data_IF_738713217750
#
_entry.id   IF_738713217750
#
_cell.length_a   1.000
_cell.length_b   1.000
_cell.length_c   1.000
_cell.angle_alpha   90.00
_cell.angle_beta   90.00
_cell.angle_gamma   90.00
#
_symmetry.space_group_name_H-M   'P 1'
#
loop_
_entity.id
_entity.type
_entity.pdbx_description
1 polymer ?
#
# COMPACT_ATOMS: atom_id res chain seq x y z
N UNK A 1 -2.83 22.75 -30.70
CA UNK A 1 -2.45 21.58 -30.82
C UNK A 1 -1.06 22.06 -30.13
N UNK A 2 -0.88 21.35 -28.98
CA UNK A 2 0.70 21.27 -28.62
C UNK A 2 1.67 20.31 -29.27
N UNK A 3 2.72 21.11 -29.52
CA UNK A 3 3.96 20.48 -30.95
C UNK A 3 4.34 19.32 -30.20
N UNK A 4 4.73 18.24 -30.94
CA UNK A 4 5.32 16.83 -30.33
C UNK A 4 6.47 17.00 -30.61
N UNK A 5 7.17 17.89 -31.02
CA UNK A 5 9.17 17.77 -31.19
C UNK A 5 9.13 18.47 -29.51
N UNK A 6 10.10 17.70 -28.86
CA UNK A 6 10.63 16.39 -29.38
C UNK A 6 11.11 15.61 -27.67
N UNK A 7 10.46 14.80 -27.94
CA UNK A 7 11.02 13.46 -26.45
C UNK A 7 11.93 12.82 -27.72
N UNK A 8 13.34 13.10 -27.35
CA UNK A 8 14.38 12.41 -27.83
C UNK A 8 15.24 11.59 -26.59
N UNK A 9 14.64 10.14 -26.71
CA UNK A 9 15.43 9.11 -26.10
C UNK A 9 17.03 9.06 -25.73
N UNK A 10 17.54 9.58 -24.63
CA UNK A 10 18.52 9.69 -24.59
C UNK A 10 19.11 8.35 -24.01
N UNK A 11 20.12 7.60 -24.89
CA UNK A 11 20.79 6.12 -24.61
C UNK A 11 21.90 6.50 -23.41
N UNK A 12 21.52 5.87 -22.04
CA UNK A 12 22.32 5.98 -20.77
C UNK A 12 21.90 7.04 -19.82
N UNK A 13 20.73 8.00 -20.13
CA UNK A 13 20.04 8.49 -18.88
C UNK A 13 19.48 7.44 -17.85
N UNK A 14 20.14 7.88 -16.74
CA UNK A 14 20.19 6.58 -15.44
C UNK A 14 18.83 7.51 -14.99
N UNK A 15 17.42 7.32 -14.43
CA UNK A 15 16.76 8.19 -13.42
C UNK A 15 17.41 8.41 -12.55
N UNK A 16 16.98 9.42 -11.59
CA UNK A 16 17.85 9.81 -10.52
C UNK A 16 17.07 9.21 -9.49
N UNK A 17 17.77 7.64 -8.77
CA UNK A 17 17.08 7.60 -7.31
C UNK A 17 16.38 8.00 -6.85
N UNK A 18 14.98 7.99 -6.38
CA UNK A 18 14.26 8.96 -5.64
C UNK A 18 14.76 8.64 -3.79
N UNK A 19 14.75 9.41 -3.06
CA UNK A 19 15.50 9.16 -1.60
C UNK A 19 14.34 8.17 -1.09
N UNK A 20 13.05 8.12 -1.51
CA UNK A 20 12.25 6.72 -0.81
C UNK A 20 12.41 5.60 -1.19
N UNK A 21 12.80 4.99 -0.57
CA UNK A 21 13.26 3.36 -1.10
C UNK A 21 12.14 2.38 -0.93
N UNK A 22 11.00 2.25 -2.64
CA UNK A 22 10.17 1.02 -2.71
C UNK A 22 10.18 -0.16 -2.24
N UNK A 23 9.55 -0.60 -2.00
CA UNK A 23 9.55 -2.14 -1.93
C UNK A 23 9.86 -3.10 -2.73
N UNK A 24 10.60 -3.66 -3.17
CA UNK A 24 11.03 -4.90 -4.16
C UNK A 24 9.64 -5.84 -4.23
N UNK A 25 8.96 -6.39 -5.26
CA UNK A 25 8.37 -6.92 -5.80
C UNK A 25 7.94 -7.89 -4.84
N UNK A 26 9.36 -8.78 -4.50
CA UNK A 26 9.40 -9.76 -3.49
C UNK A 26 8.82 -9.24 -1.82
N UNK A 27 9.41 -8.07 -1.72
CA UNK A 27 8.80 -7.63 -0.63
C UNK A 27 7.54 -7.19 -0.57
N UNK A 28 6.72 -6.38 -1.30
CA UNK A 28 5.48 -6.39 -1.67
C UNK A 28 4.61 -7.12 -1.59
N UNK A 29 5.33 -8.39 -2.51
CA UNK A 29 4.26 -9.49 -2.33
C UNK A 29 4.15 -10.12 -1.01
N UNK A 30 5.15 -10.34 0.14
CA UNK A 30 4.84 -10.83 1.10
C UNK A 30 4.29 -9.63 1.78
N UNK A 31 4.30 -8.63 1.53
CA UNK A 31 3.69 -7.75 2.67
C UNK A 31 2.24 -7.91 2.27
N UNK A 32 1.53 -7.87 1.06
CA UNK A 32 0.55 -8.36 0.96
C UNK A 32 0.34 -10.03 1.22
N UNK A 33 1.03 -10.64 1.40
CA UNK A 33 0.64 -11.89 2.19
C UNK A 33 0.51 -12.15 3.72
N UNK A 34 0.72 -11.02 3.86
CA UNK A 34 0.62 -11.03 5.85
C UNK A 34 -0.44 -9.88 6.13
N UNK A 35 -0.32 -9.48 5.26
CA UNK A 35 -2.26 -8.63 5.45
C UNK A 35 -2.99 -8.94 5.34
N UNK A 36 -3.32 -9.81 4.05
CA UNK A 36 -4.40 -10.57 4.47
C UNK A 36 -4.38 -11.83 5.52
N UNK A 37 -3.18 -12.32 5.99
CA UNK A 37 -3.46 -13.08 6.62
C UNK A 37 -4.16 -12.67 8.26
N UNK A 38 -3.67 -11.41 8.01
CA UNK A 38 -4.54 -10.26 9.05
C UNK A 38 -6.37 -9.74 8.74
N UNK A 39 -6.22 -9.37 7.93
CA UNK A 39 -7.43 -9.18 7.57
C UNK A 39 -8.09 -10.46 7.33
N UNK A 40 -8.38 -11.61 7.31
CA UNK A 40 -8.54 -12.64 6.76
C UNK A 40 -8.92 -13.96 7.55
N UNK A 41 -8.29 -13.95 9.13
CA UNK A 41 -7.24 -14.61 9.58
C UNK A 41 -7.85 -16.05 10.04
N UNK A 42 -9.38 -16.44 9.75
CA UNK A 42 -9.91 -17.95 10.05
C UNK A 42 -10.00 -18.06 9.21
N UNK A 43 -9.68 -17.74 7.63
CA UNK A 43 -9.72 -18.39 6.21
C UNK A 43 -8.74 -18.16 5.21
N UNK A 44 -8.06 -19.59 5.33
CA UNK A 44 -6.63 -19.79 4.68
C UNK A 44 -6.89 -19.89 2.87
N UNK A 45 -8.05 -20.34 2.88
CA UNK A 45 -8.77 -20.48 1.38
C UNK A 45 -9.09 -19.38 1.00
N UNK A 46 -9.85 -18.68 1.69
CA UNK A 46 -9.82 -17.13 1.05
C UNK A 46 -8.55 -16.20 0.99
N UNK A 47 -8.29 -16.32 1.66
CA UNK A 47 -6.73 -15.38 1.40
C UNK A 47 -5.85 -16.23 0.33
N UNK A 48 -5.99 -17.59 0.08
CA UNK A 48 -5.59 -18.05 -1.28
C UNK A 48 -5.71 -17.84 -2.50
N UNK A 49 -8.11 -17.49 -2.61
CA UNK A 49 -8.40 -16.80 -3.94
C UNK A 49 -7.89 -16.08 -3.93
N UNK A 50 -8.18 -14.84 -3.16
CA UNK A 50 -7.58 -13.06 -2.68
C UNK A 50 -6.67 -13.07 -3.36
N UNK A 51 -5.24 -13.54 -3.24
CA UNK A 51 -4.09 -13.62 -3.85
C UNK A 51 -4.07 -14.15 -5.19
N UNK A 52 -4.52 -15.71 -5.49
CA UNK A 52 -4.55 -15.56 -6.75
C UNK A 52 -4.91 -14.91 -7.89
N UNK A 53 -6.16 -14.26 -7.35
CA UNK A 53 -7.01 -13.49 -7.95
C UNK A 53 -5.89 -11.95 -8.65
N UNK A 54 -4.79 -11.64 -7.49
CA UNK A 54 -3.72 -10.84 -8.36
C UNK A 54 -2.79 -11.25 -8.85
N UNK A 55 -2.59 -12.27 -8.77
CA UNK A 55 -1.08 -13.30 -8.87
C UNK A 55 -0.90 -12.20 -10.27
N UNK A 56 -1.67 -12.53 -11.78
CA UNK A 56 -1.46 -11.69 -12.87
C UNK A 56 -0.72 -10.46 -12.70
N UNK A 57 -1.54 -9.73 -11.78
CA UNK A 57 -1.00 -8.19 -11.48
C UNK A 57 0.32 -7.83 -10.96
N UNK A 58 0.38 -8.92 -10.18
CA UNK A 58 1.80 -9.27 -9.35
C UNK A 58 2.93 -9.41 -10.02
N UNK A 59 2.87 -10.06 -11.26
CA UNK A 59 3.79 -10.68 -11.82
C UNK A 59 4.05 -9.78 -13.06
N UNK A 60 3.11 -8.63 -12.92
CA UNK A 60 3.70 -7.54 -14.10
C UNK A 60 4.28 -6.28 -13.42
N UNK A 61 4.42 -6.62 -12.16
CA UNK A 61 5.67 -5.56 -10.92
C UNK A 61 6.90 -6.10 -11.91
N UNK A 62 7.93 -4.76 -12.24
CA UNK A 62 8.95 -5.14 -12.69
C UNK A 62 9.82 -6.05 -11.34
N UNK A 63 10.75 -7.40 -12.00
CA UNK A 63 11.67 -7.55 -11.14
C UNK A 63 12.94 -6.65 -10.60
N UNK A 64 13.37 -6.65 -9.28
CA UNK A 64 14.38 -6.02 -8.63
C UNK A 64 15.48 -6.65 -9.16
N UNK A 65 16.17 -6.09 -9.94
CA UNK A 65 17.71 -6.30 -10.21
C UNK A 65 18.99 -5.80 -8.85
N UNK A 66 19.57 -7.29 -8.75
CA UNK A 66 20.60 -6.47 -7.94
C UNK A 66 21.43 -5.50 -8.66
N UNK A 67 21.88 -4.65 -8.08
CA UNK A 67 22.27 -2.92 -8.35
C UNK A 67 23.83 -3.02 -7.82
N UNK A 68 25.20 -3.34 -8.26
CA UNK A 68 26.58 -3.25 -8.26
C UNK A 68 27.35 -3.70 -9.06
N UNK A 69 28.60 -3.38 -8.37
CA UNK A 69 30.13 -3.54 -9.68
C UNK A 69 30.49 -4.86 -9.25
N UNK A 70 30.27 -5.68 -8.49
CA UNK A 70 30.20 -7.38 -7.83
C UNK A 70 28.73 -7.94 -8.28
N UNK A 71 28.72 -8.88 -9.29
CA UNK A 71 27.36 -9.53 -9.62
C UNK A 71 26.99 -10.35 -8.67
N UNK A 72 28.44 -11.23 -7.28
CA UNK A 72 28.13 -11.74 -6.57
C UNK A 72 28.23 -10.96 -4.93
N UNK A 73 28.34 -9.78 -4.77
CA UNK A 73 28.10 -8.62 -3.62
C UNK A 73 27.07 -7.32 -4.20
N UNK A 74 26.68 -6.80 -5.04
CA UNK A 74 26.59 -6.03 -4.82
C UNK A 74 24.83 -6.14 -4.53
N UNK A 75 24.10 -6.86 -4.29
CA UNK A 75 23.20 -7.09 -3.95
C UNK A 75 22.59 -6.38 -2.24
N UNK A 76 23.20 -6.12 -1.33
CA UNK A 76 23.05 -5.78 -0.34
C UNK A 76 22.27 -4.47 -0.36
N UNK A 77 22.71 -3.67 -0.82
CA UNK A 77 22.34 -2.21 -0.39
C UNK A 77 21.81 -1.31 -1.56
N UNK A 78 21.76 -1.62 -2.43
CA UNK A 78 20.89 -1.19 -4.08
C UNK A 78 20.50 -2.16 -4.56
N UNK A 79 18.58 -2.39 -4.32
CA UNK A 79 17.69 -3.66 -5.20
C UNK A 79 17.76 -2.06 -5.67
N UNK A 80 17.19 -2.40 -7.14
CA UNK A 80 17.08 -0.70 -8.11
C UNK A 80 15.83 -0.36 -7.67
N UNK A 81 16.32 1.32 -7.45
CA UNK A 81 14.87 1.89 -7.15
C UNK A 81 14.93 3.16 -7.77
N UNK A 82 14.95 2.68 -9.12
CA UNK A 82 13.97 3.58 -10.04
C UNK A 82 12.62 2.92 -10.07
N UNK A 83 11.83 4.66 -10.01
CA UNK A 83 10.51 4.10 -10.18
C UNK A 83 9.65 4.59 -11.59
N UNK A 84 9.24 3.62 -12.40
CA UNK A 84 9.11 3.60 -13.66
C UNK A 84 7.23 3.81 -13.56
N UNK A 85 6.95 4.21 -14.53
CA UNK A 85 5.31 4.42 -14.43
C UNK A 85 4.15 3.04 -14.28
N UNK A 86 4.98 2.00 -14.78
CA UNK A 86 4.38 0.35 -14.45
C UNK A 86 4.38 0.24 -13.08
N UNK A 87 5.39 1.16 -12.10
CA UNK A 87 5.41 0.64 -10.92
C UNK A 87 3.82 1.36 -9.98
N UNK A 88 3.54 2.68 -10.73
CA UNK A 88 2.90 3.16 -10.01
C UNK A 88 1.44 2.99 -10.53
N UNK A 89 1.56 2.52 -11.48
CA UNK A 89 0.52 1.88 -12.29
C UNK A 89 -0.18 0.70 -11.73
N UNK A 90 0.80 -0.27 -11.71
CA UNK A 90 0.74 -1.53 -10.97
C UNK A 90 0.32 -1.61 -9.67
N UNK A 91 1.26 -0.66 -8.88
CA UNK A 91 0.69 -0.31 -7.11
C UNK A 91 -0.74 -0.01 -7.14
N UNK A 92 -1.19 1.27 -8.03
CA UNK A 92 -2.43 1.31 -8.11
C UNK A 92 -4.17 0.24 -8.36
N UNK A 93 -3.23 -0.34 -9.65
CA UNK A 93 -4.22 -1.47 -9.87
C UNK A 93 -4.51 -2.68 -8.95
N UNK A 94 -3.56 -3.14 -8.09
CA UNK A 94 -3.36 -3.90 -6.99
C UNK A 94 -4.08 -3.56 -5.77
N UNK A 95 -3.40 -2.14 -5.86
CA UNK A 95 -4.75 -1.50 -5.01
C UNK A 95 -6.14 -1.63 -4.96
N UNK A 96 -6.18 -1.37 -6.04
CA UNK A 96 -8.11 -1.48 -6.10
C UNK A 96 -8.43 -2.41 -6.71
N UNK A 97 -8.04 -3.43 -6.70
CA UNK A 97 -8.56 -4.84 -6.98
C UNK A 97 -8.45 -5.42 -5.87
N UNK A 98 -7.59 -5.44 -4.72
CA UNK A 98 -7.55 -5.74 -3.42
C UNK A 98 -9.15 -4.93 -2.65
N UNK A 99 -8.93 -3.60 -2.78
CA UNK A 99 -10.11 -2.96 -2.15
C UNK A 99 -11.79 -3.83 -2.86
N UNK A 100 -11.84 -3.93 -4.27
CA UNK A 100 -12.92 -4.40 -4.68
C UNK A 100 -13.29 -5.79 -4.18
N UNK A 101 -11.72 -6.54 -4.16
CA UNK A 101 -12.67 -7.95 -3.57
C UNK A 101 -12.73 -8.14 -2.00
N UNK A 102 -11.94 -7.49 -1.41
CA UNK A 102 -12.29 -7.06 0.19
C UNK A 102 -13.63 -6.85 0.93
N UNK A 103 -14.00 -5.73 -0.09
CA UNK A 103 -15.35 -4.84 0.22
C UNK A 103 -16.67 -6.15 -0.30
N UNK A 104 -16.05 -7.32 -1.12
CA UNK A 104 -17.17 -8.14 -1.23
C UNK A 104 -18.32 -8.40 -0.01
N UNK A 105 -19.47 -8.46 0.04
CA UNK A 105 -20.09 -8.67 1.62
C UNK A 105 -19.31 -9.85 2.30
N UNK A 106 -19.51 -10.98 1.63
CA UNK A 106 -18.75 -11.88 2.88
C UNK A 106 -17.33 -11.70 3.10
N UNK A 107 -16.53 -11.05 2.61
CA UNK A 107 -15.75 -11.11 2.94
C UNK A 107 -15.09 -9.55 3.71
N UNK A 108 -16.14 -8.42 3.84
CA UNK A 108 -16.42 -6.96 4.31
C UNK A 108 -16.79 -7.13 5.87
N UNK A 109 -17.54 -8.50 6.33
CA UNK A 109 -17.78 -8.84 7.37
C UNK A 109 -16.50 -8.90 8.33
N UNK A 110 -15.53 -9.95 7.50
CA UNK A 110 -14.75 -10.66 8.09
C UNK A 110 -13.41 -9.24 8.30
N UNK A 111 -13.21 -8.17 7.35
CA UNK A 111 -12.13 -7.66 7.22
C UNK A 111 -12.60 -6.41 8.25
N UNK A 112 -13.91 -5.66 8.31
CA UNK A 112 -14.13 -4.52 8.98
C UNK A 112 -14.99 -5.26 9.76
N UNK A 113 -15.40 -6.05 9.91
CA UNK A 113 -16.57 -6.13 11.42
C UNK A 113 -17.89 -6.20 10.76
N UNK A 114 -18.95 -7.39 11.24
CA UNK A 114 -20.40 -7.32 11.49
C UNK A 114 -21.28 -6.37 10.95
N UNK A 115 -20.73 -4.68 11.73
CA UNK A 115 -21.11 -4.13 11.69
C UNK A 115 -21.02 -2.85 10.59
N UNK A 116 -20.17 -3.48 9.80
CA UNK A 116 -19.83 -2.76 8.10
C UNK A 116 -21.22 -3.55 7.29
N UNK A 117 -21.71 -4.53 7.69
CA UNK A 117 -22.98 -5.32 7.05
C UNK A 117 -24.28 -5.48 7.39
N UNK A 118 -24.45 -5.46 8.55
CA UNK A 118 -25.75 -5.13 9.21
C UNK A 118 -26.61 -4.90 8.98
N UNK A 119 -27.33 -3.59 8.06
CA UNK A 119 -27.56 -2.77 7.03
C UNK A 119 -28.20 -1.67 8.04
N UNK A 120 -27.59 -1.12 9.33
CA UNK A 120 -27.58 -0.27 10.22
C UNK A 120 -26.73 1.16 9.96
N UNK A 121 -27.29 2.00 9.04
CA UNK A 121 -26.58 3.40 8.67
C UNK A 121 -26.25 3.99 9.82
N UNK A 122 -26.62 3.44 11.17
CA UNK A 122 -26.73 4.68 12.65
C UNK A 122 -25.24 4.72 12.78
N UNK A 123 -24.39 3.17 12.36
CA UNK A 123 -23.21 2.99 12.74
C UNK A 123 -22.19 2.47 11.96
N UNK A 124 -22.25 3.37 10.38
CA UNK A 124 -21.57 2.98 9.41
C UNK A 124 -20.04 3.97 9.86
N UNK A 125 -20.14 5.17 10.19
CA UNK A 125 -18.87 5.94 10.45
C UNK A 125 -18.34 5.29 11.11
N UNK A 126 -19.02 4.51 12.93
CA UNK A 126 -18.15 4.32 14.01
C UNK A 126 -17.58 2.60 13.28
N UNK A 127 -18.15 2.07 12.24
CA UNK A 127 -17.44 1.16 11.69
C UNK A 127 -16.25 1.42 10.83
N UNK A 128 -16.48 2.44 10.06
CA UNK A 128 -15.02 2.89 9.00
C UNK A 128 -14.08 2.95 10.01
N UNK A 129 -14.36 3.93 11.14
CA UNK A 129 -13.41 4.28 11.63
C UNK A 129 -12.36 3.31 12.51
N UNK A 130 -13.19 2.21 13.29
CA UNK A 130 -12.43 1.06 13.62
C UNK A 130 -12.01 0.51 12.85
N UNK A 131 -12.28 0.07 11.13
CA UNK A 131 -11.87 -0.41 10.36
C UNK A 131 -10.32 0.04 10.22
N UNK A 132 -10.57 1.61 9.67
CA UNK A 132 -9.47 2.18 8.96
C UNK A 132 -7.90 1.82 10.40
N UNK A 133 -8.86 2.11 11.76
CA UNK A 133 -7.34 1.80 12.88
C UNK A 133 -6.47 0.68 12.89
N UNK A 134 -7.52 -0.48 12.92
CA UNK A 134 -7.22 -1.83 12.63
C UNK A 134 -6.37 -2.47 11.59
N UNK A 135 -6.93 -1.60 10.65
CA UNK A 135 -6.58 -2.02 8.93
C UNK A 135 -5.29 -1.52 8.39
N UNK A 136 -5.55 0.15 9.31
CA UNK A 136 -4.49 1.08 8.56
C UNK A 136 -3.07 1.00 9.51
N UNK A 137 -3.31 0.38 10.84
CA UNK A 137 -2.15 0.22 11.49
C UNK A 137 -1.15 -0.94 10.92
N UNK A 138 -1.80 -1.98 10.18
CA UNK A 138 -1.01 -3.10 9.27
C UNK A 138 -0.53 -2.66 8.28
N UNK A 139 -1.32 -1.95 7.34
CA UNK A 139 -1.06 -1.40 6.12
C UNK A 139 -0.16 -0.55 6.25
N UNK A 140 -0.28 0.66 6.63
CA UNK A 140 0.91 1.78 7.01
C UNK A 140 1.85 1.14 8.14
N UNK A 141 1.89 0.46 8.49
CA UNK A 141 3.11 0.04 9.08
C UNK A 141 3.89 0.56 10.33
N UNK A 142 2.01 1.75 10.70
CA UNK A 142 2.64 2.92 11.74
C UNK A 142 1.53 3.14 12.82
N UNK A 143 1.37 3.53 14.23
CA UNK A 143 0.45 4.00 14.65
C UNK A 143 -0.49 4.85 13.44
N UNK A 144 -2.09 4.15 14.48
CA UNK A 144 -3.38 5.47 13.63
C UNK A 144 -3.70 6.25 14.50
N UNK A 145 -3.87 7.71 14.38
CA UNK A 145 -3.93 8.60 15.04
C UNK A 145 -5.55 9.17 14.45
N UNK A 146 -5.90 10.82 14.85
CA UNK A 146 -7.26 10.80 14.58
C UNK A 146 -7.35 11.83 12.99
N UNK A 147 -5.98 12.17 13.02
CA UNK A 147 -5.92 13.16 11.39
C UNK A 147 -6.06 11.98 10.37
N UNK A 148 -5.43 10.58 10.81
CA UNK A 148 -5.20 9.49 9.76
C UNK A 148 -6.56 9.23 9.64
N UNK A 149 -7.36 8.76 10.84
CA UNK A 149 -8.60 8.39 10.61
C UNK A 149 -9.99 9.52 9.63
N UNK A 150 -9.93 10.69 10.12
CA UNK A 150 -10.67 11.88 9.14
C UNK A 150 -9.52 11.75 7.81
N UNK A 151 -8.29 11.59 7.54
CA UNK A 151 -8.05 12.10 5.75
C UNK A 151 -8.09 10.53 5.06
N UNK A 152 -8.85 9.11 5.48
CA UNK A 152 -8.63 8.07 4.87
C UNK A 152 -10.37 7.89 4.94
N UNK A 153 -10.45 7.80 5.84
CA UNK A 153 -12.29 8.54 5.73
C UNK A 153 -12.57 9.17 4.74
N UNK A 154 -11.96 9.49 4.38
CA UNK A 154 -12.81 11.42 3.50
C UNK A 154 -13.21 10.72 2.25
N UNK A 155 -12.75 9.62 1.63
CA UNK A 155 -13.40 9.31 0.25
C UNK A 155 -14.27 8.28 0.38
N UNK A 156 -14.63 7.72 1.70
CA UNK A 156 -15.99 7.25 1.69
C UNK A 156 -17.52 7.88 2.28
N UNK A 157 -17.13 9.12 2.35
CA UNK A 157 -18.11 10.38 2.06
C UNK A 157 -18.91 10.16 3.68
N UNK A 158 -20.48 10.45 3.71
CA UNK A 158 -20.91 10.06 4.90
C UNK A 158 -21.84 8.68 4.53
N UNK A 159 -21.99 8.42 5.51
CA UNK A 159 -23.08 7.33 5.67
C UNK A 159 -24.85 7.88 5.38
N UNK A 160 -25.59 6.93 4.70
CA UNK A 160 -25.40 5.36 4.68
C UNK A 160 -23.72 4.75 3.90
N UNK A 161 -22.94 4.11 4.00
CA UNK A 161 -22.01 3.53 3.35
C UNK A 161 -21.68 2.29 2.30
N UNK A 162 -21.84 2.68 1.58
CA UNK A 162 -21.95 1.13 0.03
C UNK A 162 -20.62 0.69 -0.10
N UNK A 163 -20.97 -0.65 -0.31
CA UNK A 163 -19.61 -1.13 -0.76
C UNK A 163 -18.29 -0.72 -1.71
N UNK A 164 -18.57 0.39 -2.43
CA UNK A 164 -17.63 1.37 -3.61
C UNK A 164 -16.57 1.94 -2.04
N UNK A 165 -17.66 2.86 -1.23
CA UNK A 165 -16.89 3.45 -0.29
C UNK A 165 -15.58 2.39 0.36
N UNK A 166 -16.03 1.28 1.23
CA UNK A 166 -15.12 0.62 1.76
C UNK A 166 -14.24 0.21 1.03
N UNK A 167 -14.37 0.15 -0.79
CA UNK A 167 -13.36 -0.55 -1.63
C UNK A 167 -12.36 0.39 -2.12
N UNK A 168 -12.67 1.85 -1.78
CA UNK A 168 -11.98 3.04 -1.99
C UNK A 168 -10.95 3.60 -0.79
N UNK A 169 -11.75 3.26 0.53
CA UNK A 169 -10.94 3.51 1.61
C UNK A 169 -9.90 2.19 1.19
N UNK A 170 -9.98 0.70 1.27
CA UNK A 170 -9.20 -0.42 1.37
C UNK A 170 -7.86 0.43 0.56
N UNK A 171 -8.38 0.31 -1.21
CA UNK A 171 -7.75 0.79 -2.08
C UNK A 171 -6.84 2.55 -1.84
N UNK A 172 -7.57 3.11 -0.83
CA UNK A 172 -6.58 4.19 -0.74
C UNK A 172 -5.09 3.93 0.24
N UNK A 173 -5.25 3.27 1.44
CA UNK A 173 -4.48 2.75 2.00
C UNK A 173 -3.48 2.31 1.87
N UNK A 174 -3.22 0.75 0.59
CA UNK A 174 -3.06 0.52 -0.25
C UNK A 174 -2.12 0.86 -1.25
N UNK A 175 -2.52 2.09 -1.72
CA UNK A 175 -1.66 3.45 -2.23
C UNK A 175 -1.25 4.21 -1.84
N UNK A 176 -0.82 4.19 -0.31
CA UNK A 176 -0.45 4.81 0.30
C UNK A 176 1.45 4.50 0.64
N UNK A 177 2.13 5.77 0.22
CA UNK A 177 3.62 5.46 0.38
C UNK A 177 3.93 4.66 1.76
N UNK A 178 3.56 4.66 2.92
CA UNK A 178 3.89 3.44 3.73
C UNK A 178 3.65 2.24 3.77
N UNK A 179 2.73 2.11 2.40
CA UNK A 179 2.65 0.99 2.20
C UNK A 179 3.33 0.02 0.87
N UNK A 180 3.85 1.42 0.29
CA UNK A 180 4.60 0.66 -1.32
C UNK A 180 6.04 1.21 -0.64
N UNK A 181 6.39 1.52 0.01
CA UNK A 181 7.92 2.40 0.46
C UNK A 181 8.26 1.59 1.77
N UNK A 182 9.40 2.12 2.02
CA UNK A 182 10.25 1.89 3.26
C UNK A 182 10.41 3.21 4.05
N UNK A 183 9.07 3.74 4.77
CA UNK A 183 9.56 4.85 5.84
C UNK A 183 9.76 4.65 6.70
N UNK A 184 10.86 5.28 6.75
CA UNK A 184 11.79 5.24 8.17
C UNK A 184 11.00 7.09 8.86
N UNK A 185 10.90 6.36 10.56
CA UNK A 185 9.74 7.58 11.00
C UNK A 185 10.67 7.76 12.16
N UNK A 186 11.11 9.12 12.58
CA UNK A 186 12.12 9.86 13.52
C UNK A 186 11.51 10.84 13.99
N UNK A 187 11.33 11.02 15.24
CA UNK A 187 10.72 12.23 15.99
C UNK A 187 11.37 13.05 16.57
N UNK A 188 12.33 12.89 16.69
CA UNK A 188 13.77 13.47 17.24
C UNK A 188 14.97 13.49 16.89
N UNK A 189 15.11 15.15 16.05
CA UNK A 189 16.23 15.33 15.35
C UNK A 189 17.84 14.71 16.35
N UNK A 190 18.36 14.28 15.82
CA UNK A 190 19.86 14.11 16.64
C UNK A 190 20.80 14.93 16.06
N UNK A 191 20.55 15.08 14.53
CA UNK A 191 21.89 15.96 13.88
C UNK A 191 20.65 16.60 13.03
N UNK A 192 20.19 17.99 12.30
CA UNK A 192 19.70 18.67 11.77
C UNK A 192 20.32 18.80 10.11
N UNK A 193 21.74 18.88 10.62
CA UNK A 193 22.61 19.05 9.10
C UNK A 193 22.97 17.76 8.69
N UNK A 194 22.74 16.65 9.19
CA UNK A 194 22.58 15.57 8.74
C UNK A 194 21.27 15.12 8.33
N UNK A 195 20.46 15.34 8.26
CA UNK A 195 19.29 15.19 8.76
C UNK A 195 19.14 13.65 9.47
N UNK A 196 19.48 13.36 10.63
CA UNK A 196 19.38 11.96 11.70
C UNK A 196 18.58 12.54 12.55
N UNK A 197 17.69 11.24 12.60
CA UNK A 197 16.59 11.19 13.62
C UNK A 197 16.74 10.35 13.95
N UNK A 198 16.26 10.18 15.37
CA UNK A 198 15.99 9.06 16.46
C UNK A 198 14.62 7.97 15.58
N UNK A 199 15.20 7.27 15.67
CA UNK A 199 13.64 5.82 15.82
C UNK A 199 12.69 6.34 16.52
N UNK A 200 11.35 6.06 15.96
CA UNK A 200 10.44 5.61 17.15
C UNK A 200 10.14 4.68 17.27
N UNK A 201 10.06 4.09 18.75
CA UNK A 201 9.22 3.01 19.34
C UNK A 201 7.78 2.56 19.18
N UNK A 202 7.68 1.16 17.67
CA UNK A 202 6.76 0.57 17.66
C UNK A 202 5.45 0.21 18.94
#
# INVERSE_FOLDING_TARGET
>A
MPSTEAFVCEDGLVPQAVPLRRLSRKQLTNTLRELLRFALPTSPSEQQQVFAGIADLLDQVPEDERQGPNGHWGGFRRVDQVVNQEHVERGYEIATALGAVLSEPGRLALVAGECAVDGSSTNDMACLDAFIRAFGERALRRAINDDDVAFYGEVAGEAPLEQADWADVIALLLASPHFLYFVEHGDAVVDEGAQVYAMDGY
#
